data_IF_738060657917
#
_entry.id   IF_738060657917
#
_cell.length_a   1.000
_cell.length_b   1.000
_cell.length_c   1.000
_cell.angle_alpha   90.00
_cell.angle_beta   90.00
_cell.angle_gamma   90.00
#
_symmetry.space_group_name_H-M   'P 1'
#
loop_
_entity.id
_entity.type
_entity.pdbx_description
1 polymer ?
#
# COMPACT_ATOMS: atom_id res chain seq x y z
N UNK A 1 -24.08 -3.15 18.10
CA UNK A 1 -24.49 -1.76 17.20
C UNK A 1 -23.78 -2.76 15.67
N UNK A 2 -24.98 -2.26 14.50
CA UNK A 2 -24.44 -2.48 13.29
C UNK A 2 -23.28 -1.69 13.14
N UNK A 3 -22.74 -2.11 12.05
CA UNK A 3 -21.31 -1.02 11.19
C UNK A 3 -21.67 -1.04 9.57
N UNK A 4 -21.69 0.41 9.45
CA UNK A 4 -22.07 0.58 8.48
C UNK A 4 -20.64 0.89 7.21
N UNK A 5 -20.92 1.00 6.18
CA UNK A 5 -20.05 1.92 5.35
C UNK A 5 -21.15 1.65 3.64
N UNK A 6 -21.38 2.80 3.38
CA UNK A 6 -22.33 3.45 2.34
C UNK A 6 -23.55 2.51 2.19
N UNK A 7 -23.84 1.56 1.37
CA UNK A 7 -24.77 0.83 1.52
C UNK A 7 -24.76 -0.47 2.28
N UNK A 8 -23.14 -0.88 2.58
CA UNK A 8 -23.45 -2.27 3.51
C UNK A 8 -23.32 -1.79 4.85
N UNK A 9 -24.66 -2.53 5.31
CA UNK A 9 -24.77 -2.69 6.39
C UNK A 9 -24.69 -4.09 7.22
N UNK A 10 -23.90 -3.97 8.55
CA UNK A 10 -23.76 -5.17 9.28
C UNK A 10 -23.69 -5.53 10.41
N UNK A 11 -25.02 -6.27 10.97
CA UNK A 11 -25.43 -6.60 12.27
C UNK A 11 -24.41 -7.26 12.90
N UNK A 12 -24.45 -7.79 14.11
CA UNK A 12 -23.18 -7.99 15.12
C UNK A 12 -23.17 -9.34 14.54
N UNK A 13 -21.82 -10.14 14.19
CA UNK A 13 -21.79 -11.27 13.65
C UNK A 13 -22.30 -11.75 12.22
N UNK A 14 -22.35 -10.85 11.64
CA UNK A 14 -22.80 -10.94 10.26
C UNK A 14 -21.30 -9.97 8.82
N UNK A 15 -21.49 -10.62 7.66
CA UNK A 15 -20.74 -9.52 6.40
C UNK A 15 -22.55 -8.95 5.92
N UNK A 16 -21.57 -7.75 5.70
CA UNK A 16 -22.27 -7.13 4.08
C UNK A 16 -21.63 -6.97 2.95
N UNK A 17 -21.99 -6.58 1.80
CA UNK A 17 -21.53 -6.08 0.62
C UNK A 17 -22.22 -5.03 0.25
N UNK A 18 -21.75 -3.95 -0.57
CA UNK A 18 -22.47 -2.61 -0.77
C UNK A 18 -21.59 -1.62 -1.25
N UNK A 19 -22.24 -0.82 -1.58
CA UNK A 19 -21.67 0.21 -2.39
C UNK A 19 -21.16 1.39 -1.80
N UNK A 20 -20.02 2.36 -1.65
CA UNK A 20 -20.17 3.36 -1.11
C UNK A 20 -20.16 4.58 -2.00
N UNK A 21 -21.19 5.16 -2.35
CA UNK A 21 -21.38 6.77 -3.59
C UNK A 21 -20.32 7.89 -3.07
N UNK A 22 -19.56 8.44 -4.35
CA UNK A 22 -18.80 9.26 -4.21
C UNK A 22 -19.71 9.86 -5.49
N UNK A 23 -19.97 11.52 -5.41
CA UNK A 23 -20.02 11.93 -6.07
C UNK A 23 -18.67 12.65 -6.86
N UNK A 24 -18.09 12.22 -8.33
CA UNK A 24 -17.00 12.61 -8.45
C UNK A 24 -17.41 14.10 -9.45
N UNK A 25 -18.12 14.68 -10.09
CA UNK A 25 -18.42 15.76 -10.28
C UNK A 25 -19.89 16.33 -10.43
N UNK A 26 -20.50 17.17 -10.51
CA UNK A 26 -21.65 18.32 -10.56
C UNK A 26 -22.48 16.68 -11.49
N UNK A 27 -23.67 15.86 -10.68
CA UNK A 27 -24.35 15.02 -11.25
C UNK A 27 -23.73 13.70 -11.66
N UNK A 28 -22.31 13.46 -11.36
CA UNK A 28 -21.51 12.35 -11.94
C UNK A 28 -21.23 11.72 -10.82
N UNK A 29 -21.65 10.31 -10.62
CA UNK A 29 -21.44 9.59 -9.58
C UNK A 29 -20.10 8.24 -9.84
N UNK A 30 -19.72 8.27 -8.68
CA UNK A 30 -18.75 6.68 -8.82
C UNK A 30 -19.08 5.88 -8.07
N UNK A 31 -19.58 4.29 -7.95
CA UNK A 31 -19.64 3.46 -7.16
C UNK A 31 -17.90 2.43 -6.63
N UNK A 32 -17.94 2.73 -5.30
CA UNK A 32 -16.90 1.71 -4.74
C UNK A 32 -17.24 0.52 -4.23
N UNK A 33 -16.78 -0.04 -4.69
CA UNK A 33 -17.12 -1.78 -3.97
C UNK A 33 -16.50 -1.70 -2.51
N UNK A 34 -17.42 -2.26 -1.40
CA UNK A 34 -17.43 -2.11 0.07
C UNK A 34 -17.57 -3.33 0.61
N UNK A 35 -17.33 -3.95 1.46
CA UNK A 35 -17.50 -4.70 2.35
C UNK A 35 -17.04 -4.91 3.83
N UNK A 36 -18.10 -4.82 4.54
CA UNK A 36 -18.29 -4.79 6.32
C UNK A 36 -18.92 -6.17 6.83
N UNK A 37 -17.41 -6.38 7.47
CA UNK A 37 -17.68 -7.16 8.78
C UNK A 37 -17.83 -7.19 9.75
N UNK A 38 -18.81 -7.48 10.62
CA UNK A 38 -18.93 -7.13 12.05
C UNK A 38 -19.08 -8.50 12.86
N UNK A 39 -17.69 -8.15 13.99
CA UNK A 39 -17.68 -9.69 14.74
C UNK A 39 -18.54 -9.81 15.26
N UNK A 40 -18.91 -10.92 16.51
CA UNK A 40 -19.94 -11.28 17.15
C UNK A 40 -19.65 -10.70 18.65
N UNK A 41 -17.98 -10.15 18.98
CA UNK A 41 -17.62 -9.69 20.11
C UNK A 41 -17.04 -8.21 20.19
N UNK A 42 -17.19 -7.34 21.06
CA UNK A 42 -16.76 -5.98 21.44
C UNK A 42 -15.52 -6.20 20.91
N UNK A 43 -14.11 -5.36 19.92
CA UNK A 43 -13.50 -4.97 19.87
C UNK A 43 -12.48 -4.29 18.85
N UNK A 44 -11.87 -3.86 18.22
CA UNK A 44 -11.08 -2.82 17.52
C UNK A 44 -11.56 -2.93 15.91
N UNK A 45 -11.31 -1.92 15.45
CA UNK A 45 -11.77 -1.47 14.12
C UNK A 45 -10.49 -1.62 12.91
N UNK A 46 -10.73 -2.60 12.05
CA UNK A 46 -9.51 -2.57 10.73
C UNK A 46 -10.38 -1.88 9.59
N UNK A 47 -9.78 -0.67 9.14
CA UNK A 47 -10.20 -0.23 7.79
C UNK A 47 -9.20 -0.82 6.96
N UNK A 48 -9.53 -1.17 5.43
CA UNK A 48 -8.74 -1.56 4.76
C UNK A 48 -9.20 -0.73 3.33
N UNK A 49 -8.11 -0.31 2.50
CA UNK A 49 -7.90 0.20 0.92
C UNK A 49 -7.28 -0.92 0.28
N UNK A 50 -7.94 -1.06 -1.00
CA UNK A 50 -7.14 -1.63 -2.05
C UNK A 50 -7.53 -1.21 -3.30
N UNK A 51 -6.62 -0.88 -4.24
CA UNK A 51 -7.21 -0.72 -5.87
C UNK A 51 -7.24 0.95 -5.40
N UNK A 52 -6.41 1.68 -4.61
CA UNK A 52 -5.86 3.62 -4.91
C UNK A 52 -5.57 3.69 -6.28
N UNK A 53 -4.54 2.65 -7.12
CA UNK A 53 -4.16 2.96 -8.18
C UNK A 53 -4.56 1.88 -9.22
N UNK A 54 -4.68 2.09 -10.21
CA UNK A 54 -5.77 1.31 -11.54
C UNK A 54 -5.16 -0.04 -11.83
N UNK A 55 -3.69 -0.10 -11.76
CA UNK A 55 -3.21 -1.16 -12.28
C UNK A 55 -2.18 -2.40 -11.09
N UNK A 56 -2.59 -1.74 -10.21
CA UNK A 56 -2.63 -2.41 -8.77
C UNK A 56 -3.10 -3.93 -8.13
N UNK A 57 -3.88 -5.03 -9.08
CA UNK A 57 -4.15 -5.85 -8.43
C UNK A 57 -4.11 -6.91 -7.39
N UNK A 58 -3.23 -6.95 -7.05
CA UNK A 58 -2.86 -8.39 -5.68
C UNK A 58 -3.28 -7.80 -4.53
N UNK A 59 -3.65 -6.77 -4.46
CA UNK A 59 -4.25 -5.86 -2.84
C UNK A 59 -5.75 -6.28 -3.35
N UNK A 60 -6.57 -6.24 -4.29
CA UNK A 60 -7.80 -6.33 -4.40
C UNK A 60 -8.07 -7.66 -4.70
N UNK A 61 -7.54 -8.23 -5.49
CA UNK A 61 -7.30 -10.45 -5.47
C UNK A 61 -7.51 -10.84 -4.32
N UNK A 62 -6.90 -9.87 -3.48
CA UNK A 62 -6.53 -10.40 -2.04
C UNK A 62 -7.70 -10.31 -1.06
N UNK A 63 -7.92 -9.03 -1.00
CA UNK A 63 -8.96 -8.86 -0.04
C UNK A 63 -11.09 -9.72 -0.84
N UNK A 64 -10.74 -9.54 -2.25
CA UNK A 64 -11.43 -10.08 -2.64
C UNK A 64 -11.37 -11.82 -2.00
N UNK A 65 -10.57 -12.35 -2.04
CA UNK A 65 -10.15 -13.82 -1.92
C UNK A 65 -10.33 -14.27 -0.36
N UNK A 66 -10.01 -12.95 0.60
CA UNK A 66 -10.11 -13.33 1.82
C UNK A 66 -11.33 -13.02 2.46
N UNK A 67 -12.12 -11.42 1.76
CA UNK A 67 -12.90 -11.34 2.92
C UNK A 67 -14.62 -11.84 2.42
N UNK A 68 -14.86 -12.06 1.14
CA UNK A 68 -15.73 -12.49 0.32
C UNK A 68 -15.65 -14.11 0.13
N UNK A 69 -14.62 -14.85 0.77
CA UNK A 69 -14.77 -16.53 0.97
C UNK A 69 -16.24 -16.95 1.64
N UNK A 70 -16.61 -18.59 1.49
CA UNK A 70 -17.68 -18.82 2.01
C UNK A 70 -16.89 -18.47 4.12
N UNK A 71 -15.69 -19.20 4.24
CA UNK A 71 -15.47 -19.18 5.53
C UNK A 71 -15.33 -17.63 5.81
N UNK A 72 -15.14 -16.40 5.43
CA UNK A 72 -15.23 -15.25 5.80
C UNK A 72 -16.74 -14.77 6.47
N UNK A 73 -17.75 -15.76 6.01
CA UNK A 73 -19.28 -15.73 6.30
C UNK A 73 -19.41 -16.51 6.66
N UNK A 74 -18.91 -17.01 7.42
CA UNK A 74 -19.36 -18.82 8.30
C UNK A 74 -19.48 -17.80 9.66
N UNK A 75 -21.01 -18.40 10.43
CA UNK A 75 -21.32 -17.45 11.27
C UNK A 75 -20.28 -17.77 12.19
N UNK A 76 -19.73 -19.18 12.84
CA UNK A 76 -19.14 -19.58 13.88
C UNK A 76 -17.37 -19.18 13.26
N UNK A 77 -17.09 -18.78 12.53
CA UNK A 77 -15.56 -17.32 12.21
C UNK A 77 -16.35 -15.87 12.88
N UNK A 78 -17.35 -15.45 12.46
CA UNK A 78 -18.01 -14.32 13.02
C UNK A 78 -18.25 -14.39 14.30
N UNK A 79 -18.95 -15.16 15.02
CA UNK A 79 -19.16 -14.97 16.30
C UNK A 79 -17.95 -15.39 17.55
N UNK A 80 -16.88 -15.60 16.67
CA UNK A 80 -15.78 -15.46 17.44
C UNK A 80 -14.44 -14.76 16.98
N UNK A 81 -14.75 -13.54 16.41
CA UNK A 81 -13.92 -12.19 15.79
C UNK A 81 -14.36 -11.54 16.28
N UNK A 82 -14.02 -10.56 17.18
CA UNK A 82 -13.54 -9.24 17.92
C UNK A 82 -13.96 -8.08 16.49
N UNK A 83 -14.48 -7.30 17.37
CA UNK A 83 -14.63 -5.57 16.44
C UNK A 83 -14.99 -5.87 14.64
N UNK A 84 -14.17 -5.19 14.32
CA UNK A 84 -14.92 -5.17 12.66
C UNK A 84 -14.09 -4.98 12.17
N UNK A 85 -14.56 -4.90 10.54
CA UNK A 85 -13.33 -5.10 9.36
C UNK A 85 -14.55 -4.20 8.41
N UNK A 86 -13.78 -3.10 8.15
CA UNK A 86 -14.79 -2.12 6.76
C UNK A 86 -13.58 -2.06 5.71
N UNK A 87 -13.63 -1.98 4.72
CA UNK A 87 -12.72 -2.51 3.36
C UNK A 87 -13.43 -1.96 2.03
N UNK A 88 -12.76 -1.56 1.23
CA UNK A 88 -13.12 -1.13 -0.54
C UNK A 88 -11.88 -2.27 -0.98
N UNK A 89 -12.81 -3.13 -2.23
CA UNK A 89 -11.87 -3.36 -2.75
C UNK A 89 -11.42 -3.27 -4.56
N UNK A 90 -11.81 -1.47 -4.62
CA UNK A 90 -11.19 -1.04 -5.73
C UNK A 90 -11.28 0.09 -5.10
N UNK A 91 -10.91 1.39 -4.87
CA UNK A 91 -10.68 2.69 -4.04
C UNK A 91 -11.05 3.18 -5.45
N UNK A 92 -10.46 3.21 -6.04
CA UNK A 92 -10.73 4.08 -7.51
C UNK A 92 -11.02 3.58 -8.85
N UNK A 93 -12.25 3.10 -8.92
CA UNK A 93 -12.96 1.98 -9.47
C UNK A 93 -12.62 2.94 -10.99
N UNK A 94 -12.68 4.04 -11.60
CA UNK A 94 -12.35 4.87 -12.74
C UNK A 94 -11.05 4.07 -13.32
N UNK A 95 -10.05 4.58 -12.26
CA UNK A 95 -8.32 3.88 -12.50
C UNK A 95 -8.39 2.55 -12.88
N UNK A 96 -9.11 1.49 -12.06
CA UNK A 96 -9.02 0.60 -12.16
C UNK A 96 -9.36 -0.10 -13.35
N UNK A 97 -10.93 0.61 -14.01
CA UNK A 97 -11.55 0.12 -15.48
C UNK A 97 -10.64 0.57 -16.39
N UNK A 98 -9.85 1.77 -16.85
CA UNK A 98 -8.59 2.03 -17.51
C UNK A 98 -7.18 1.51 -16.85
N UNK A 99 -7.29 0.99 -16.45
CA UNK A 99 -6.02 0.50 -15.83
C UNK A 99 -4.63 1.32 -16.06
N UNK A 100 -5.25 2.63 -15.48
CA UNK A 100 -3.98 3.65 -15.56
C UNK A 100 -3.18 3.64 -14.75
N UNK A 101 -1.87 4.36 -15.48
CA UNK A 101 -1.13 3.85 -14.25
C UNK A 101 -0.82 5.39 -12.96
N UNK A 102 -0.68 5.25 -12.13
CA UNK A 102 -0.26 5.93 -10.91
C UNK A 102 -1.82 6.97 -10.66
N UNK A 103 -2.18 7.40 -11.57
CA UNK A 103 -3.33 8.36 -11.99
C UNK A 103 -4.80 8.12 -12.15
N UNK A 104 -5.88 9.02 -11.62
CA UNK A 104 -7.49 8.96 -11.88
C UNK A 104 -7.73 9.64 -13.21
N UNK A 105 -8.14 8.79 -14.23
CA UNK A 105 -7.91 8.87 -15.68
C UNK A 105 -9.47 10.27 -15.37
N UNK A 106 -10.23 10.39 -14.47
CA UNK A 106 -11.17 11.54 -14.26
C UNK A 106 -10.90 13.01 -14.02
N UNK A 107 -9.11 12.74 -13.44
CA UNK A 107 -8.89 14.59 -12.97
C UNK A 107 -7.35 14.58 -13.28
N UNK A 108 -6.57 13.28 -14.16
CA UNK A 108 -5.35 13.32 -13.79
C UNK A 108 -4.34 13.27 -12.51
N UNK A 109 -5.07 13.58 -11.19
CA UNK A 109 -4.52 13.32 -10.16
C UNK A 109 -4.11 12.09 -9.58
N UNK A 110 -2.67 11.44 -8.81
CA UNK A 110 -2.41 10.63 -8.13
C UNK A 110 -3.27 10.77 -6.87
N UNK A 111 -4.41 9.33 -6.56
CA UNK A 111 -5.36 9.74 -5.77
C UNK A 111 -4.35 9.34 -4.53
N UNK A 112 -3.37 9.44 -3.88
CA UNK A 112 -2.66 8.74 -3.07
C UNK A 112 -1.76 9.58 -2.67
N UNK A 113 -1.65 11.01 -3.11
CA UNK A 113 -1.13 12.14 -2.96
C UNK A 113 -2.13 13.48 -2.85
N UNK A 114 -3.16 13.51 -2.55
CA UNK A 114 -4.96 14.34 -2.12
C UNK A 114 -5.10 13.88 -1.54
N UNK A 115 -5.16 13.29 -0.18
CA UNK A 115 -5.90 12.83 1.13
C UNK A 115 -5.06 13.95 2.21
N UNK A 116 -6.31 14.54 2.67
CA UNK A 116 -7.42 14.14 3.13
C UNK A 116 -8.80 14.41 2.03
N UNK A 117 -8.31 15.30 1.32
CA UNK A 117 -9.25 15.04 -0.05
C UNK A 117 -9.83 16.66 0.61
N UNK A 118 -11.10 17.06 -0.38
CA UNK A 118 -12.12 18.17 -0.20
C UNK A 118 -13.86 17.24 -0.86
N UNK A 119 -14.78 17.72 -0.32
CA UNK A 119 -15.95 17.19 -0.56
C UNK A 119 -16.45 17.98 -1.92
N UNK A 120 -15.41 19.61 -1.97
CA UNK A 120 -16.01 20.17 -3.22
C UNK A 120 -14.42 20.01 -4.22
N UNK A 121 -13.99 18.60 -4.05
CA UNK A 121 -12.72 19.52 -4.94
C UNK A 121 -12.73 18.44 -6.47
N UNK A 122 -11.68 18.12 -6.66
CA UNK A 122 -11.99 17.13 -8.23
C UNK A 122 -12.73 15.99 -7.65
N UNK A 123 -12.23 14.76 -8.39
CA UNK A 123 -13.04 13.27 -8.34
C UNK A 123 -11.84 12.62 -7.71
N UNK A 124 -10.86 12.79 -7.64
CA UNK A 124 -10.07 12.29 -6.65
C UNK A 124 -9.69 12.94 -4.99
N UNK A 125 -9.82 14.27 -5.17
CA UNK A 125 -9.89 14.42 -3.73
C UNK A 125 -11.01 14.26 -3.19
N UNK A 126 -12.45 14.34 -4.25
CA UNK A 126 -13.64 14.04 -3.44
C UNK A 126 -13.53 12.45 -3.05
N UNK A 127 -13.19 11.42 -3.59
CA UNK A 127 -12.87 10.16 -3.77
C UNK A 127 -12.41 9.87 -2.32
N UNK A 128 -10.96 10.82 -2.30
CA UNK A 128 -10.38 10.47 -0.50
C UNK A 128 -10.63 10.99 0.16
N UNK A 129 -11.32 12.38 0.44
CA UNK A 129 -12.50 12.89 1.06
C UNK A 129 -13.79 12.02 1.66
N UNK A 130 -14.30 10.87 1.17
CA UNK A 130 -15.07 9.94 1.31
C UNK A 130 -14.88 9.23 2.17
N UNK A 131 -13.37 8.30 1.50
CA UNK A 131 -12.49 7.37 2.18
C UNK A 131 -11.89 7.66 3.37
N UNK A 132 -11.63 9.47 3.69
CA UNK A 132 -11.31 9.53 4.94
C UNK A 132 -12.36 9.61 6.06
N UNK A 133 -13.52 10.60 5.72
CA UNK A 133 -14.47 10.56 6.27
C UNK A 133 -15.16 9.40 6.85
N UNK A 134 -15.77 8.50 6.03
CA UNK A 134 -16.00 7.46 6.61
C UNK A 134 -15.89 5.92 6.24
N UNK A 135 -14.50 5.66 6.07
CA UNK A 135 -13.53 4.69 6.47
C UNK A 135 -12.67 4.39 7.64
N UNK A 136 -11.95 5.67 7.30
CA UNK A 136 -10.62 5.71 8.30
C UNK A 136 -11.02 5.80 9.72
N UNK A 137 -12.13 7.30 9.80
CA UNK A 137 -12.56 7.94 11.17
C UNK A 137 -12.91 6.98 11.78
N UNK A 138 -12.27 6.53 12.95
CA UNK A 138 -12.64 5.49 14.31
C UNK A 138 -12.15 4.39 13.85
N UNK A 139 -11.59 4.00 13.17
CA UNK A 139 -10.49 2.89 12.77
C UNK A 139 -9.06 3.00 13.71
N UNK A 140 -8.92 1.77 14.76
CA UNK A 140 -7.71 1.68 15.43
C UNK A 140 -6.66 1.40 14.38
N UNK A 141 -6.43 0.45 13.23
CA UNK A 141 -5.68 0.04 12.24
C UNK A 141 -5.87 0.60 10.66
N UNK A 142 -5.61 1.04 9.70
CA UNK A 142 -5.83 1.27 8.97
C UNK A 142 -4.32 0.81 7.93
N UNK A 143 -5.18 -0.30 6.97
CA UNK A 143 -4.15 -0.63 5.57
C UNK A 143 -4.33 -0.31 4.52
N UNK A 144 -3.65 -0.33 3.68
CA UNK A 144 -3.54 0.34 2.03
C UNK A 144 -2.98 -0.51 1.53
N UNK A 145 -3.71 -1.30 0.32
CA UNK A 145 -3.34 -2.23 -0.26
C UNK A 145 -2.73 -1.91 -1.40
N UNK A 146 -1.45 -2.08 -1.58
CA UNK A 146 -0.45 -1.41 -2.99
C UNK A 146 0.36 -2.88 -3.47
N UNK A 147 0.66 -2.69 -4.56
CA UNK A 147 1.61 -2.76 -5.73
C UNK A 147 2.47 -2.31 -6.34
N UNK A 148 3.50 -2.56 -7.26
CA UNK A 148 3.79 -1.77 -8.15
C UNK A 148 2.91 -1.64 -9.56
N UNK A 149 2.84 -0.65 -9.87
CA UNK A 149 2.05 -0.25 -10.91
C UNK A 149 2.63 -1.41 -12.03
N UNK A 150 1.57 -1.01 -13.48
CA UNK A 150 2.03 -2.30 -14.41
C UNK A 150 3.14 -2.52 -14.90
N UNK A 151 4.07 -0.91 -14.83
CA UNK A 151 5.46 -0.52 -15.34
C UNK A 151 5.92 -0.96 -14.07
N UNK A 152 5.69 -1.49 -13.20
CA UNK A 152 7.26 -1.19 -11.70
C UNK A 152 6.94 -2.50 -11.35
N UNK A 153 8.17 -3.24 -11.44
CA UNK A 153 8.65 -4.01 -10.16
C UNK A 153 8.81 -3.69 -9.10
N UNK A 154 9.09 -4.67 -7.79
CA UNK A 154 8.71 -3.85 -6.47
C UNK A 154 9.58 -5.37 -5.44
N UNK A 155 10.26 -4.90 -4.75
CA UNK A 155 10.84 -6.06 -3.43
C UNK A 155 10.04 -5.44 -2.48
N UNK A 156 8.82 -6.97 -1.99
CA UNK A 156 8.29 -6.73 -0.98
C UNK A 156 8.56 -6.00 0.01
N UNK A 157 7.83 -4.55 0.40
CA UNK A 157 7.93 -4.01 1.42
C UNK A 157 6.51 -3.62 2.16
N UNK A 158 6.46 -3.13 3.30
CA UNK A 158 5.82 -2.25 4.20
C UNK A 158 6.17 -0.59 4.49
N UNK A 159 5.32 0.06 4.88
CA UNK A 159 5.64 1.24 4.89
C UNK A 159 4.85 1.68 6.37
N UNK A 160 5.38 2.37 7.35
CA UNK A 160 4.29 2.72 8.28
C UNK A 160 5.48 4.42 8.45
N UNK A 161 4.41 5.33 9.15
CA UNK A 161 4.39 6.77 9.23
C UNK A 161 5.44 7.31 10.66
N UNK A 162 6.12 7.63 10.59
CA UNK A 162 6.76 7.73 11.91
C UNK A 162 6.16 9.43 12.60
N UNK A 163 5.66 9.51 14.02
CA UNK A 163 4.64 10.14 14.64
C UNK A 163 5.41 11.04 15.36
N UNK A 164 6.98 9.98 15.87
CA UNK A 164 7.64 10.91 17.37
C UNK A 164 7.10 10.93 18.61
N UNK A 165 5.35 10.08 18.42
CA UNK A 165 5.28 9.40 19.63
C UNK A 165 5.94 7.85 20.29
N UNK A 166 7.01 7.93 20.66
CA UNK A 166 7.22 6.34 21.06
C UNK A 166 6.81 4.78 21.32
N UNK A 167 5.57 5.21 21.89
CA UNK A 167 4.74 4.22 22.05
C UNK A 167 3.79 3.87 20.64
N UNK A 168 3.82 4.65 20.19
CA UNK A 168 2.87 4.86 18.52
C UNK A 168 3.66 4.17 17.94
N UNK A 169 4.70 4.99 17.55
CA UNK A 169 6.26 4.07 16.65
C UNK A 169 6.31 3.03 16.84
N UNK A 170 6.39 2.38 18.41
CA UNK A 170 6.56 1.00 18.43
C UNK A 170 5.39 -0.41 18.05
N UNK A 171 4.17 0.29 18.20
CA UNK A 171 2.79 -0.08 17.67
C UNK A 171 2.91 -0.30 16.78
N UNK A 172 3.44 0.75 15.73
CA UNK A 172 3.22 0.39 14.42
C UNK A 172 4.37 -0.39 13.35
N UNK A 173 5.47 -0.22 14.46
CA UNK A 173 6.68 -1.15 13.84
C UNK A 173 6.59 -2.58 14.24
N UNK A 174 5.28 -2.86 15.23
CA UNK A 174 4.79 -4.27 15.36
C UNK A 174 3.98 -5.02 14.72
N UNK A 175 2.77 -3.97 14.36
CA UNK A 175 1.58 -4.10 12.92
C UNK A 175 2.15 -4.27 11.51
N UNK A 176 3.37 -3.40 11.64
CA UNK A 176 3.73 -3.62 10.34
C UNK A 176 5.07 -5.18 9.94
N UNK A 177 5.57 -5.27 11.14
CA UNK A 177 6.34 -6.80 11.25
C UNK A 177 5.07 -7.83 10.96
N UNK A 178 3.82 -8.07 11.95
CA UNK A 178 2.89 -9.22 11.64
C UNK A 178 2.18 -9.06 10.37
N UNK A 179 2.39 -7.82 9.40
CA UNK A 179 2.05 -8.10 8.12
C UNK A 179 3.26 -8.92 6.86
N UNK A 180 4.07 -9.23 7.71
CA UNK A 180 5.32 -9.98 7.69
C UNK A 180 6.10 -9.56 5.71
N UNK A 181 6.32 -8.43 5.45
CA UNK A 181 7.47 -8.66 4.54
C UNK A 181 9.19 -8.38 4.94
N UNK A 182 9.72 -8.23 3.31
CA UNK A 182 11.14 -8.23 3.59
C UNK A 182 11.89 -6.97 4.30
N UNK A 183 10.84 -5.68 3.79
CA UNK A 183 11.59 -4.31 4.33
C UNK A 183 10.27 -3.41 5.06
N UNK A 184 10.77 -3.25 5.95
CA UNK A 184 9.74 -2.21 6.75
C UNK A 184 10.69 -0.94 6.84
N UNK A 185 9.95 -0.09 6.27
CA UNK A 185 10.09 0.81 5.70
C UNK A 185 9.18 2.73 6.27
N UNK A 186 10.62 3.28 7.94
CA UNK A 186 9.80 4.05 8.60
C UNK A 186 9.49 5.83 8.09
N UNK A 187 8.61 6.06 7.69
CA UNK A 187 9.09 7.47 7.29
C UNK A 187 7.72 8.36 7.47
N UNK A 188 7.80 9.50 6.85
CA UNK A 188 6.52 10.48 6.72
C UNK A 188 6.37 10.75 5.14
N UNK A 189 4.67 10.44 5.32
CA UNK A 189 4.51 10.75 3.43
C UNK A 189 3.58 11.66 3.67
N UNK A 190 3.46 12.77 3.90
CA UNK A 190 2.45 13.83 3.49
C UNK A 190 1.61 13.71 2.47
N UNK A 191 0.05 13.75 2.72
CA UNK A 191 -0.92 13.71 1.23
C UNK A 191 -1.23 12.49 0.88
N UNK A 192 -0.68 11.78 1.60
CA UNK A 192 -1.08 9.85 1.50
C UNK A 192 -2.09 9.45 2.53
N UNK A 193 -2.74 7.93 2.44
CA UNK A 193 -3.49 7.53 2.80
C UNK A 193 -2.98 7.60 4.62
N UNK A 194 -1.67 6.74 4.61
CA UNK A 194 -1.18 6.19 5.73
C UNK A 194 -1.16 7.73 6.72
N UNK A 195 -0.48 8.62 6.22
CA UNK A 195 -0.48 10.25 7.20
C UNK A 195 -1.82 10.48 7.52
N UNK A 196 -2.36 10.59 6.40
CA UNK A 196 -4.19 10.99 6.99
C UNK A 196 -4.62 10.11 8.23
N UNK A 197 -4.48 9.12 7.52
CA UNK A 197 -4.88 8.00 9.03
C UNK A 197 -4.23 7.97 9.86
N UNK A 198 -2.96 8.40 9.98
CA UNK A 198 -2.20 8.79 11.64
C UNK A 198 -2.81 10.41 12.32
N UNK A 199 -3.50 11.36 11.35
CA UNK A 199 -4.12 12.00 11.37
C UNK A 199 -5.22 12.16 12.26
N UNK A 200 -6.00 10.92 11.90
CA UNK A 200 -7.07 10.81 12.32
C UNK A 200 -7.70 9.75 12.75
N UNK A 201 -6.19 9.46 14.02
CA UNK A 201 -6.25 8.40 14.98
C UNK A 201 -5.84 7.19 14.95
N UNK A 202 -5.57 6.78 13.61
CA UNK A 202 -4.94 5.11 13.24
C UNK A 202 -3.99 5.22 13.13
N UNK A 203 -3.79 3.87 13.32
CA UNK A 203 -2.30 3.86 12.75
C UNK A 203 -2.46 3.00 11.48
N UNK A 204 -1.64 3.74 10.63
CA UNK A 204 -1.62 3.91 9.07
C UNK A 204 -0.42 2.64 8.70
N UNK A 205 -0.91 1.88 7.82
CA UNK A 205 0.36 0.91 7.44
C UNK A 205 0.33 0.78 5.57
N UNK A 206 1.17 0.38 5.03
CA UNK A 206 1.46 0.59 3.58
C UNK A 206 1.62 -0.78 3.39
N UNK A 207 0.94 -1.56 2.61
CA UNK A 207 1.55 -2.88 2.40
C UNK A 207 1.89 -2.91 0.62
N UNK A 208 3.36 -3.41 0.08
CA UNK A 208 3.42 -3.39 -1.14
C UNK A 208 4.32 -4.77 -1.68
N UNK A 209 2.94 -5.24 -2.45
CA UNK A 209 3.53 -6.62 -2.59
C UNK A 209 2.92 -7.32 -4.50
N UNK A 210 4.01 -7.58 -5.28
CA UNK A 210 3.62 -8.00 -6.96
C UNK A 210 3.57 -6.60 -7.43
N UNK A 211 3.37 -6.34 -8.54
CA UNK A 211 3.46 -5.30 -9.56
C UNK A 211 3.41 -5.20 -11.31
N UNK A 212 3.68 -4.96 -11.80
CA UNK A 212 4.03 -5.65 -13.35
C UNK A 212 2.72 -5.64 -13.73
N UNK A 213 1.38 -4.92 -13.15
CA UNK A 213 -0.09 -5.84 -13.89
C UNK A 213 -0.25 -7.19 -13.55
N UNK A 214 0.44 -8.12 -12.63
CA UNK A 214 -0.08 -9.39 -12.83
C UNK A 214 -0.70 -9.84 -11.41
N UNK A 215 -1.16 -10.32 -11.15
CA UNK A 215 -1.90 -11.43 -10.29
C UNK A 215 -1.35 -12.58 -10.01
N UNK A 216 0.13 -12.70 -9.42
CA UNK A 216 0.41 -13.60 -9.08
C UNK A 216 0.00 -14.31 -7.51
N UNK A 217 -0.31 -15.36 -7.59
CA UNK A 217 -0.74 -16.22 -6.49
C UNK A 217 0.09 -16.16 -5.09
N UNK A 218 1.41 -15.83 -5.11
CA UNK A 218 2.20 -15.58 -4.30
C UNK A 218 1.53 -14.48 -3.71
N UNK A 219 1.88 -13.38 -3.96
CA UNK A 219 1.50 -12.19 -3.26
C UNK A 219 0.09 -11.86 -2.92
N UNK A 220 -0.82 -12.14 -3.83
CA UNK A 220 -1.76 -12.49 -3.42
C UNK A 220 -2.25 -13.10 -1.97
N UNK A 221 -1.54 -14.27 -1.75
CA UNK A 221 -2.22 -14.79 -0.66
C UNK A 221 -1.05 -14.16 0.78
N UNK A 222 0.14 -13.39 -0.04
CA UNK A 222 1.49 -12.67 1.59
C UNK A 222 0.41 -11.19 1.84
N UNK A 223 -0.66 -10.50 0.52
CA UNK A 223 -2.01 -9.75 1.36
C UNK A 223 -2.58 -10.20 2.22
N UNK A 224 -3.11 -11.48 1.61
CA UNK A 224 -4.16 -12.10 2.76
C UNK A 224 -3.47 -12.54 3.80
N UNK A 225 -2.21 -13.29 4.41
CA UNK A 225 -1.35 -13.42 5.15
C UNK A 225 -1.36 -12.28 5.98
N UNK A 226 -0.62 -11.14 5.49
CA UNK A 226 -0.31 -9.74 5.87
C UNK A 226 -1.66 -9.56 6.87
N UNK A 227 -2.63 -9.30 6.04
CA UNK A 227 -4.44 -8.75 6.78
C UNK A 227 -4.60 -9.79 7.79
N UNK A 228 -4.14 -10.80 8.08
CA UNK A 228 -4.70 -11.81 9.40
C UNK A 228 -3.34 -11.93 9.91
N UNK A 229 -2.20 -11.32 9.76
CA UNK A 229 -1.06 -11.22 10.92
C UNK A 229 -1.45 -9.73 11.75
N UNK A 230 -2.10 -8.62 11.00
CA UNK A 230 -2.95 -7.70 11.80
C UNK A 230 -3.90 -8.24 12.54
N UNK A 231 -4.73 -8.56 11.88
CA UNK A 231 -5.65 -8.84 12.84
C UNK A 231 -5.57 -9.70 14.07
N UNK A 232 -4.57 -10.35 13.41
CA UNK A 232 -4.31 -11.47 14.99
C UNK A 232 -3.20 -10.77 16.23
N UNK A 233 -2.70 -9.77 15.33
CA UNK A 233 -1.74 -8.61 16.31
C UNK A 233 -2.52 -7.62 16.95
N UNK A 234 -3.75 -7.03 16.55
CA UNK A 234 -4.48 -6.73 17.15
C UNK A 234 -5.93 -6.87 17.98
N UNK A 235 -5.72 -8.49 18.58
CA UNK A 235 -6.13 -9.40 19.29
C UNK A 235 -7.76 -9.49 18.57
N UNK A 236 -8.16 -9.42 17.72
CA UNK A 236 -9.49 -9.82 16.66
C UNK A 236 -9.59 -11.00 16.60
N UNK A 237 -8.95 -12.03 16.95
CA UNK A 237 -8.95 -13.85 17.31
C UNK A 237 -7.78 -14.09 16.73
N UNK A 238 -8.10 -15.77 17.20
CA UNK A 238 -6.78 -16.57 16.16
C UNK A 238 -6.65 -16.87 14.77
N UNK A 239 -6.09 -15.96 14.21
CA UNK A 239 -6.63 -16.44 12.78
C UNK A 239 -5.17 -17.44 12.28
N UNK A 240 -5.39 -18.34 11.27
CA UNK A 240 -3.96 -19.35 10.91
C UNK A 240 -3.14 -18.39 10.24
N UNK A 241 -1.46 -18.34 10.63
CA UNK A 241 -1.11 -17.67 9.97
C UNK A 241 -0.82 -18.69 8.29
N UNK A 242 -0.65 -17.84 7.72
CA UNK A 242 -0.40 -18.90 6.34
C UNK A 242 0.58 -19.95 6.51
N UNK A 243 0.63 -21.02 5.72
CA UNK A 243 1.90 -21.60 6.21
C UNK A 243 2.97 -21.19 4.79
N UNK A 244 2.70 -20.13 4.23
CA UNK A 244 4.00 -19.38 3.73
C UNK A 244 4.87 -18.95 5.02
N UNK A 245 5.42 -19.86 5.69
CA UNK A 245 6.56 -20.34 6.33
C UNK A 245 7.97 -19.72 5.38
N UNK A 246 7.96 -19.04 4.70
CA UNK A 246 9.64 -18.69 4.45
C UNK A 246 9.41 -18.31 5.66
N UNK A 247 10.91 -19.13 6.18
CA UNK A 247 11.59 -18.22 7.97
C UNK A 247 11.86 -16.63 6.65
N UNK A 248 10.82 -16.12 7.34
CA UNK A 248 11.33 -14.12 7.61
C UNK A 248 11.91 -14.40 8.58
N UNK A 249 13.51 -15.01 8.40
CA UNK A 249 14.54 -14.85 9.04
C UNK A 249 14.56 -14.16 9.65
N UNK A 250 15.02 -13.78 11.03
CA UNK A 250 14.70 -12.19 12.00
C UNK A 250 15.31 -11.26 11.67
N UNK A 251 14.46 -10.43 10.86
CA UNK A 251 14.82 -9.18 10.65
C UNK A 251 16.56 -8.99 11.25
N UNK A 252 17.97 -9.55 11.10
CA UNK A 252 18.66 -9.49 11.22
C UNK A 252 18.46 -8.23 12.46
N UNK A 253 18.89 -8.80 13.85
CA UNK A 253 19.72 -7.78 15.20
C UNK A 253 20.45 -6.77 14.72
N UNK A 254 19.98 -5.63 13.61
CA UNK A 254 21.00 -4.66 13.04
C UNK A 254 20.42 -4.31 12.17
N UNK A 255 19.80 -4.57 11.16
CA UNK A 255 19.07 -4.49 9.88
C UNK A 255 18.46 -3.20 11.08
N UNK A 256 18.40 -1.81 10.55
CA UNK A 256 18.24 -1.20 11.02
C UNK A 256 16.80 -0.80 11.12
N UNK A 257 16.15 -0.73 11.94
CA UNK A 257 14.76 -0.21 11.66
C UNK A 257 14.21 1.25 11.85
N UNK A 258 15.33 1.90 11.45
CA UNK A 258 15.67 3.02 10.57
C UNK A 258 15.90 3.43 9.46
N UNK A 259 15.21 3.39 8.83
CA UNK A 259 15.06 4.00 7.46
C UNK A 259 14.14 5.14 7.93
N UNK A 260 15.01 6.26 7.73
CA UNK A 260 14.58 7.42 7.82
C UNK A 260 13.71 7.59 6.67
N UNK A 261 12.54 8.52 6.67
CA UNK A 261 11.80 8.70 5.18
C UNK A 261 12.09 9.81 4.26
N UNK A 262 13.20 10.82 5.10
CA UNK A 262 13.72 11.63 4.31
C UNK A 262 14.96 11.06 3.20
N UNK A 263 15.33 10.15 3.61
CA UNK A 263 16.30 8.95 2.98
C UNK A 263 16.02 8.03 1.87
N UNK A 264 14.63 7.21 2.07
CA UNK A 264 13.80 6.73 1.35
C UNK A 264 13.15 7.69 0.01
N UNK A 265 12.56 8.96 0.79
CA UNK A 265 12.29 10.34 -0.50
C UNK A 265 13.57 10.56 -1.27
N UNK A 266 14.57 10.47 -0.34
CA UNK A 266 15.92 11.03 -1.50
C UNK A 266 16.75 10.26 -2.28
N UNK A 267 16.34 8.63 -2.07
CA UNK A 267 17.15 7.47 -3.22
C UNK A 267 16.35 7.12 -4.04
N UNK A 268 14.69 8.35 -4.55
CA UNK A 268 14.36 8.09 -5.45
C UNK A 268 15.44 8.24 -6.87
N UNK A 269 15.59 7.72 -7.61
CA UNK A 269 16.66 8.23 -8.95
C UNK A 269 15.35 8.57 -10.38
N UNK A 270 15.47 9.86 -10.49
CA UNK A 270 14.31 10.48 -12.10
C UNK A 270 15.57 9.91 -13.06
N UNK A 271 14.56 10.13 -14.08
CA UNK A 271 15.73 10.71 -15.19
C UNK A 271 15.14 11.58 -15.30
N UNK A 272 16.54 12.67 -15.92
CA UNK A 272 16.84 13.80 -16.19
C UNK A 272 16.55 14.19 -17.45
N UNK A 273 16.31 13.30 -18.46
CA UNK A 273 15.90 13.11 -19.77
C UNK A 273 14.95 12.27 -20.13
N UNK A 274 14.38 12.66 -21.30
CA UNK A 274 13.81 11.80 -21.95
C UNK A 274 14.61 10.57 -23.16
N UNK A 275 13.95 9.29 -22.51
CA UNK A 275 14.94 8.67 -23.52
C UNK A 275 14.45 7.13 -23.36
N UNK A 276 15.28 6.15 -23.90
CA UNK A 276 14.92 4.50 -23.29
C UNK A 276 15.91 4.06 -22.28
N UNK A 277 15.06 3.44 -21.10
CA UNK A 277 15.77 3.31 -20.07
C UNK A 277 15.92 1.50 -19.76
N UNK A 278 17.94 1.72 -19.79
CA UNK A 278 18.19 0.68 -19.52
C UNK A 278 18.91 0.00 -18.16
N UNK A 279 17.99 -0.93 -17.33
CA UNK A 279 18.49 -0.92 -16.02
C UNK A 279 20.11 -2.06 -16.28
N UNK A 280 20.53 -1.58 -15.34
CA UNK A 280 22.13 -2.51 -15.14
C UNK A 280 21.91 -3.75 -13.84
N UNK A 281 20.40 -2.96 -13.08
CA UNK A 281 20.22 -3.80 -11.36
C UNK A 281 18.73 -4.08 -11.63
N UNK A 282 18.61 -4.69 -11.28
CA UNK A 282 17.32 -5.57 -10.45
C UNK A 282 16.60 -5.10 -9.11
N UNK A 283 15.09 -5.15 -8.69
CA UNK A 283 14.98 -5.52 -7.66
C UNK A 283 15.46 -6.17 -6.33
N UNK A 284 15.96 -6.13 -5.51
CA UNK A 284 16.90 -6.54 -4.63
C UNK A 284 18.17 -6.94 -4.37
N UNK A 285 18.99 -6.09 -5.83
CA UNK A 285 20.15 -5.97 -5.94
C UNK A 285 20.08 -5.04 -4.85
N UNK A 286 21.66 -5.15 -3.83
CA UNK A 286 22.53 -4.90 -3.05
C UNK A 286 23.23 -3.71 -4.11
N UNK A 287 23.45 -2.44 -3.62
CA UNK A 287 24.23 -1.88 -4.51
C UNK A 287 24.87 -0.47 -3.80
N UNK A 288 26.44 -0.40 -4.20
CA UNK A 288 27.12 0.55 -3.36
C UNK A 288 27.18 2.08 -3.81
N UNK A 289 27.17 3.21 -3.07
CA UNK A 289 27.36 4.81 -3.17
C UNK A 289 28.57 4.90 -4.91
N UNK A 290 27.71 5.17 -5.97
CA UNK A 290 28.86 5.52 -6.85
C UNK A 290 28.18 4.19 -7.63
N UNK A 291 27.54 3.50 -7.74
CA UNK A 291 27.67 2.13 -8.54
C UNK A 291 26.57 2.61 -9.53
N UNK A 292 26.64 1.98 -10.54
CA UNK A 292 25.96 2.61 -11.88
C UNK A 292 24.66 1.83 -12.18
N UNK A 293 23.51 2.40 -11.71
CA UNK A 293 21.98 1.84 -11.74
C UNK A 293 21.56 1.43 -13.41
N UNK A 294 21.99 1.85 -14.45
CA UNK A 294 21.52 1.44 -15.51
C UNK A 294 22.06 2.83 -16.73
N UNK A 295 21.48 2.77 -17.61
CA UNK A 295 21.27 4.03 -18.82
C UNK A 295 20.36 4.88 -19.48
N UNK A 296 19.70 5.90 -19.33
CA UNK A 296 18.88 6.09 -20.34
C UNK A 296 19.41 6.97 -21.48
N UNK A 297 19.28 5.68 -22.39
CA UNK A 297 19.65 6.35 -23.73
C UNK A 297 18.59 7.16 -24.94
N UNK A 298 19.21 7.64 -25.82
CA UNK A 298 18.79 8.13 -27.17
C UNK A 298 18.35 7.14 -27.92
N UNK A 299 17.68 7.55 -29.06
CA UNK A 299 16.93 6.77 -30.13
C UNK A 299 18.16 5.88 -30.80
N UNK A 300 19.17 6.37 -31.26
CA UNK A 300 19.90 5.78 -31.86
C UNK A 300 21.07 5.24 -30.88
N UNK A 301 20.79 5.02 -29.68
CA UNK A 301 21.84 4.38 -28.69
C UNK A 301 22.66 5.08 -28.14
N UNK A 302 23.25 6.06 -28.10
CA UNK A 302 23.78 7.06 -27.23
C UNK A 302 23.30 7.09 -26.14
N UNK A 303 24.31 7.36 -24.98
CA UNK A 303 23.80 7.08 -23.66
C UNK A 303 24.02 9.11 -23.26
N UNK A 304 22.80 9.51 -22.65
CA UNK A 304 22.43 10.04 -22.42
C UNK A 304 22.23 10.69 -20.95
N UNK A 305 22.39 9.81 -20.17
CA UNK A 305 22.23 9.56 -19.10
C UNK A 305 22.35 8.26 -17.79
N UNK A 306 23.35 8.28 -17.46
CA UNK A 306 24.12 7.02 -16.44
C UNK A 306 23.80 7.48 -14.81
N UNK A 307 22.57 6.76 -14.28
CA UNK A 307 22.45 7.15 -12.97
C UNK A 307 23.53 6.19 -12.10
N UNK A 308 23.55 6.53 -10.78
CA UNK A 308 24.30 6.15 -10.40
C UNK A 308 23.91 5.76 -8.67
N UNK A 309 24.18 5.00 -7.81
CA UNK A 309 23.63 5.26 -6.45
C UNK A 309 24.01 6.17 -5.52
N UNK A 310 23.00 7.07 -4.93
CA UNK A 310 23.79 8.21 -4.09
C UNK A 310 23.93 8.07 -2.44
N UNK A 311 23.78 6.64 -2.40
CA UNK A 311 23.75 5.67 -0.89
C UNK A 311 23.84 4.21 -1.33
N UNK A 312 24.68 3.87 -0.34
CA UNK A 312 24.53 2.39 -0.23
C UNK A 312 23.49 1.67 0.14
N UNK A 313 22.67 0.70 -0.50
CA UNK A 313 21.27 0.25 -0.64
C UNK A 313 21.14 -0.84 -1.63
N UNK A 314 19.60 -0.81 -1.05
CA UNK A 314 19.01 -1.99 -2.21
C UNK A 314 17.80 -1.84 -2.75
N UNK A 315 17.66 -1.75 -4.49
CA UNK A 315 16.89 -1.31 -5.16
C UNK A 315 15.22 -1.79 -4.81
N UNK A 316 14.50 -0.94 -3.97
CA UNK A 316 13.24 -1.61 -4.08
C UNK A 316 12.03 -1.57 -4.64
N UNK A 317 12.37 -0.56 -5.90
CA UNK A 317 11.65 -0.45 -6.79
C UNK A 317 12.36 -0.08 -7.78
N UNK A 318 11.56 -0.34 -9.58
CA UNK A 318 12.26 -0.79 -10.71
C UNK A 318 11.44 -0.28 -11.50
N UNK A 319 11.59 0.81 -12.57
CA UNK A 319 10.43 1.10 -13.89
C UNK A 319 11.13 -0.08 -15.11
N UNK A 320 9.84 -0.84 -14.98
CA UNK A 320 10.48 -1.91 -15.87
C UNK A 320 10.08 -1.51 -17.92
N UNK A 321 9.30 -0.48 -17.52
CA UNK A 321 9.16 0.09 -19.32
C UNK A 321 10.02 0.91 -19.96
N UNK A 322 10.47 0.83 -21.08
CA UNK A 322 11.70 1.44 -21.77
C UNK A 322 11.44 2.54 -22.06
N UNK A 323 10.34 3.39 -22.50
CA UNK A 323 10.12 4.94 -22.75
C UNK A 323 10.28 5.61 -21.43
N UNK A 324 10.88 6.19 -20.99
CA UNK A 324 10.69 7.40 -19.71
C UNK A 324 10.93 8.69 -20.33
N UNK A 325 10.33 9.93 -19.65
CA UNK A 325 10.10 10.88 -20.12
C UNK A 325 11.24 11.80 -19.11
N UNK A 326 11.42 12.73 -19.21
CA UNK A 326 12.42 14.17 -18.25
C UNK A 326 11.45 13.98 -16.69
N UNK A 327 12.17 13.59 -15.58
CA UNK A 327 11.31 13.85 -14.45
C UNK A 327 10.46 12.57 -14.24
N UNK A 328 9.88 11.38 -14.89
CA UNK A 328 10.14 9.88 -14.46
C UNK A 328 10.60 9.44 -13.37
N UNK A 329 10.63 8.74 -12.77
CA UNK A 329 11.08 7.72 -11.80
C UNK A 329 11.36 6.30 -12.10
N UNK A 330 12.90 6.70 -12.21
CA UNK A 330 13.82 5.09 -12.92
C UNK A 330 13.59 4.04 -12.18
N UNK A 331 14.18 3.84 -10.44
CA UNK A 331 14.24 3.34 -9.35
C UNK A 331 13.96 3.77 -8.33
N UNK A 332 13.89 3.33 -7.01
CA UNK A 332 14.57 4.20 -5.58
C UNK A 332 14.95 2.74 -5.09
N UNK A 333 16.04 3.57 -3.85
CA UNK A 333 16.99 2.41 -3.28
C UNK A 333 16.35 2.83 -1.63
N UNK A 334 16.06 1.74 -0.40
CA UNK A 334 16.37 1.71 0.40
C UNK A 334 17.79 1.22 1.01
N UNK A 335 17.98 2.42 1.99
CA UNK A 335 19.06 2.53 2.49
C UNK A 335 19.01 3.30 3.81
N UNK A 336 20.58 3.05 4.56
CA UNK A 336 20.58 4.34 5.66
C UNK A 336 21.41 5.30 5.19
N UNK A 337 20.65 6.39 5.45
CA UNK A 337 21.22 7.64 5.15
C UNK A 337 22.43 8.21 6.10
N UNK A 338 23.19 7.18 7.19
CA UNK A 338 24.07 7.38 7.85
C UNK A 338 24.89 6.91 7.64
N UNK A 339 24.98 6.07 6.45
CA UNK A 339 25.54 5.02 5.93
C UNK A 339 25.77 3.49 6.98
N UNK A 340 24.92 2.90 7.39
CA UNK A 340 25.44 1.96 7.90
C UNK A 340 25.22 0.64 7.28
N UNK A 341 26.07 -0.26 8.10
CA UNK A 341 26.57 -1.42 7.17
C UNK A 341 25.40 -2.25 6.97
N UNK A 342 24.88 -2.32 5.54
CA UNK A 342 23.61 -3.75 5.49
C UNK A 342 24.94 -4.71 5.36
N UNK A 343 24.16 -5.86 5.86
CA UNK A 343 24.40 -7.26 6.12
C UNK A 343 24.78 -7.85 5.18
#
# INVERSE_FOLDING_TARGET
MNVQLGTAIAAPGTRATGWLAVETAPGEQTQIPVVVINGGQPGPRLAITAGIHGGEYTGPAALRSLLLSAKAGDPATLSNLKGSIIATLATSPAAFKARSIYVNPQDGKNLNRVYPGSATGSASERIAHAIATQLMTGADVYLDLHAGDINEALSPFVGIEQTGDAARDARAVALGRAVGAEWLLIGASPGTTTSTAEQLGAIGILCEFGGQGHVEPEFVARHAAGVRGVMAEMGMGNFPQSPIEREVGPLKPGASTRLNSEAWLRAEIPADVAGYWHPAVGVGSVVKKGEKLGEVQGVFGDVLQTPTAPIDGVVIFLVTTLAMNNGDPLLALGGDPEGGVWP
#
